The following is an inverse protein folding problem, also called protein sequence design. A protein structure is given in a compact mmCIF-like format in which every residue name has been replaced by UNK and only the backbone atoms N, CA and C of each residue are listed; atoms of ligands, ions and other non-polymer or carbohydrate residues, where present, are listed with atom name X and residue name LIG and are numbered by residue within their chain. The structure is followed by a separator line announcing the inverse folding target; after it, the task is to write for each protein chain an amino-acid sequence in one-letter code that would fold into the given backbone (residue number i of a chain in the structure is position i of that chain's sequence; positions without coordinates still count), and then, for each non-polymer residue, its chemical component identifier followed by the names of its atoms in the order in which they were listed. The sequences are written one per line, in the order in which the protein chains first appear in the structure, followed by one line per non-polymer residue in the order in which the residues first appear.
data_IF_927452627827
#
_entry.id   IF_927452627827
#
_cell.length_a   1.000
_cell.length_b   1.000
_cell.length_c   1.000
_cell.angle_alpha   90.00
_cell.angle_beta   90.00
_cell.angle_gamma   90.00
#
_symmetry.space_group_name_H-M   'P 1'
#
loop_
_entity.id
_entity.type
_entity.pdbx_description
1 polymer ?
#
# COMPACT_ATOMS: atom_id res chain seq x y z
N UNK A 1 8.42 -4.16 17.48
CA UNK A 1 8.37 -5.25 18.36
C UNK A 1 6.79 -5.87 17.54
N UNK A 2 6.29 -7.19 17.51
CA UNK A 2 4.87 -7.76 17.36
C UNK A 2 4.01 -7.16 17.79
N UNK A 3 4.07 -6.33 19.20
CA UNK A 3 3.05 -5.92 19.90
C UNK A 3 3.16 -4.60 19.07
N UNK A 4 3.92 -3.40 18.74
CA UNK A 4 3.78 -2.19 18.29
C UNK A 4 3.24 -2.30 17.03
N UNK A 5 3.69 -3.52 15.89
CA UNK A 5 3.11 -3.86 14.71
C UNK A 5 1.26 -4.20 15.08
N UNK A 6 0.77 -5.09 15.79
CA UNK A 6 -0.37 -5.17 16.09
C UNK A 6 -1.18 -4.12 16.29
N UNK A 7 -0.63 -3.02 17.57
CA UNK A 7 -1.07 -1.87 17.80
C UNK A 7 -1.50 -1.11 16.30
N UNK A 8 -0.89 -0.54 15.65
CA UNK A 8 -0.77 0.16 14.69
C UNK A 8 -1.11 -0.60 13.17
N UNK A 9 -1.72 -1.79 13.22
CA UNK A 9 -2.45 -2.58 12.52
C UNK A 9 -3.98 -2.02 13.26
N UNK A 10 -4.47 -1.82 14.14
CA UNK A 10 -5.40 -1.60 14.57
C UNK A 10 -6.06 -0.40 14.18
N UNK A 11 -5.07 1.01 14.61
CA UNK A 11 -4.98 2.22 14.38
C UNK A 11 -5.45 2.27 13.09
N UNK A 12 -5.16 1.47 12.10
CA UNK A 12 -5.02 1.71 10.60
C UNK A 12 -6.35 1.07 10.28
N UNK A 13 -6.97 0.29 10.88
CA UNK A 13 -8.08 -0.27 10.47
C UNK A 13 -9.00 0.51 10.71
N UNK A 14 -9.06 1.35 12.07
CA UNK A 14 -10.32 2.34 11.84
C UNK A 14 -10.04 3.65 10.81
N UNK A 15 -8.51 4.27 10.57
CA UNK A 15 -8.45 4.96 9.46
C UNK A 15 -9.18 4.54 8.61
N UNK A 16 -8.59 3.17 7.95
CA UNK A 16 -9.44 2.26 6.70
C UNK A 16 -10.93 2.37 6.45
N UNK A 17 -11.33 1.85 7.33
CA UNK A 17 -12.79 2.16 7.30
C UNK A 17 -13.15 3.52 6.75
N UNK A 18 -13.16 4.46 7.92
CA UNK A 18 -13.69 5.78 7.36
C UNK A 18 -12.90 6.93 6.02
N UNK A 19 -11.50 5.73 5.85
CA UNK A 19 -11.14 6.87 4.38
C UNK A 19 -11.19 6.00 3.11
N UNK A 20 -12.03 4.81 3.13
CA UNK A 20 -12.69 4.31 1.82
C UNK A 20 -14.27 3.76 2.09
N UNK A 21 -14.79 4.67 2.95
CA UNK A 21 -16.53 4.34 3.12
C UNK A 21 -17.30 4.55 1.89
N UNK A 22 -16.29 5.61 1.07
CA UNK A 22 -17.20 6.29 -0.33
C UNK A 22 -17.03 5.54 -1.40
N UNK A 23 -15.83 4.55 -1.22
CA UNK A 23 -15.43 3.99 -2.93
C UNK A 23 -16.17 2.97 -3.22
N UNK A 24 -16.16 3.07 -4.68
CA UNK A 24 -16.93 2.01 -5.05
C UNK A 24 -17.17 0.60 -5.04
N UNK A 25 -17.80 0.05 -4.02
CA UNK A 25 -17.56 -1.94 -4.25
C UNK A 25 -16.92 -1.98 -2.65
N UNK A 26 -16.66 -1.04 -2.31
CA UNK A 26 -16.09 -0.68 -0.94
C UNK A 26 -16.77 -2.01 0.42
N UNK A 27 -16.45 -2.91 0.78
CA UNK A 27 -17.09 -3.82 1.61
C UNK A 27 -16.13 -3.73 3.24
N UNK A 28 -16.60 -3.03 4.24
CA UNK A 28 -15.64 -2.42 5.49
C UNK A 28 -15.25 -3.80 5.94
N UNK A 29 -13.86 -4.24 5.97
CA UNK A 29 -13.39 -5.79 6.71
C UNK A 29 -13.78 -5.91 8.26
N UNK A 30 -14.44 -6.73 8.82
CA UNK A 30 -14.30 -7.00 10.21
C UNK A 30 -12.41 -6.80 10.96
N UNK A 31 -12.54 -6.08 11.92
CA UNK A 31 -11.22 -6.45 12.46
C UNK A 31 -10.27 -7.73 12.67
N UNK A 32 -11.17 -8.94 12.51
CA UNK A 32 -10.45 -10.26 12.43
C UNK A 32 -9.82 -10.70 10.91
N UNK A 33 -10.62 -10.09 10.10
CA UNK A 33 -10.00 -10.34 8.37
C UNK A 33 -9.19 -9.05 8.29
N UNK A 34 -9.02 -7.86 8.89
CA UNK A 34 -7.95 -6.94 8.78
C UNK A 34 -6.64 -7.16 9.45
N UNK A 35 -6.97 -7.68 10.47
CA UNK A 35 -5.48 -8.65 11.94
C UNK A 35 -4.90 -9.45 10.93
N UNK A 36 -5.60 -10.30 10.20
CA UNK A 36 -5.56 -11.44 9.18
C UNK A 36 -4.48 -11.55 7.65
N UNK A 37 -4.87 -10.04 7.12
CA UNK A 37 -4.34 -9.33 6.40
C UNK A 37 -3.37 -9.12 6.62
N UNK A 38 -3.27 -8.08 7.44
CA UNK A 38 -1.67 -7.56 8.09
C UNK A 38 -0.87 -8.68 8.20
N UNK A 39 -1.30 -9.77 9.06
CA UNK A 39 -0.12 -10.76 9.94
C UNK A 39 0.34 -11.81 8.35
N UNK A 40 -0.62 -11.83 7.01
CA UNK A 40 -0.08 -12.18 5.39
C UNK A 40 1.29 -11.35 5.18
N UNK A 41 1.10 -10.03 5.34
CA UNK A 41 1.77 -9.31 5.06
C UNK A 41 3.05 -9.06 5.69
N UNK A 42 3.13 -9.14 7.24
CA UNK A 42 4.14 -8.67 8.10
C UNK A 42 5.56 -9.75 7.39
N UNK A 43 5.58 -10.78 6.75
CA UNK A 43 6.95 -11.20 6.66
C UNK A 43 7.62 -10.84 5.75
N UNK A 44 6.48 -10.04 4.65
CA UNK A 44 7.00 -8.92 3.46
C UNK A 44 7.39 -7.30 3.49
N UNK A 45 6.67 -6.99 5.04
CA UNK A 45 6.61 -5.68 5.01
C UNK A 45 8.16 -4.96 5.40
N UNK A 46 8.11 -4.01 5.13
CA UNK A 46 9.07 -3.04 4.95
C UNK A 46 8.34 -1.71 6.15
N UNK A 47 9.07 -1.95 7.49
CA UNK A 47 8.45 -0.27 8.29
C UNK A 47 9.14 1.00 7.54
N UNK A 48 9.83 1.14 6.79
CA UNK A 48 10.63 2.45 5.56
C UNK A 48 9.37 2.41 4.80
N UNK A 49 8.64 1.78 4.41
CA UNK A 49 7.50 1.56 3.52
C UNK A 49 6.05 1.87 3.67
N UNK A 50 5.98 2.74 5.37
CA UNK A 50 4.61 2.90 5.96
C UNK A 50 5.09 4.41 6.49
N UNK A 51 4.31 5.25 5.79
CA UNK A 51 4.26 6.61 6.75
C UNK A 51 2.78 7.17 7.04
N UNK A 52 2.72 7.52 8.62
CA UNK A 52 1.39 7.69 8.87
C UNK A 52 1.20 9.51 9.73
N UNK A 53 0.36 9.97 9.73
CA UNK A 53 0.11 11.16 10.04
C UNK A 53 -1.13 11.53 11.30
N UNK A 54 -0.58 11.83 12.56
CA UNK A 54 -1.37 11.73 13.67
C UNK A 54 -2.01 12.94 14.29
N UNK A 55 -2.64 13.22 14.72
CA UNK A 55 -3.40 14.74 14.71
C UNK A 55 -4.15 14.52 16.19
N UNK A 56 -3.65 14.84 17.57
CA UNK A 56 -4.19 14.75 18.77
C UNK A 56 -3.84 13.12 19.24
N UNK A 57 -3.05 12.31 18.54
CA UNK A 57 -2.61 11.07 18.82
C UNK A 57 -3.65 10.13 18.06
N UNK A 58 -4.36 10.60 17.23
CA UNK A 58 -5.06 9.72 16.46
C UNK A 58 -4.31 9.89 15.00
N UNK A 59 -4.67 8.71 14.09
CA UNK A 59 -3.85 8.55 13.32
C UNK A 59 -5.38 8.73 11.90
N UNK A 60 -4.85 10.01 11.25
CA UNK A 60 -5.55 10.65 10.29
C UNK A 60 -5.48 10.93 8.78
N UNK A 61 -4.26 10.00 8.38
CA UNK A 61 -3.44 9.88 6.77
C UNK A 61 -2.75 8.66 7.22
N UNK A 62 -2.34 8.09 6.06
CA UNK A 62 -1.34 6.68 5.96
C UNK A 62 -1.24 7.05 4.27
N UNK A 63 -0.12 6.35 4.08
CA UNK A 63 0.54 5.54 3.41
C UNK A 63 1.62 4.19 3.34
N UNK A 64 0.73 3.50 3.28
CA UNK A 64 1.40 1.76 3.48
C UNK A 64 1.80 1.02 1.86
N UNK A 65 2.88 0.57 2.13
CA UNK A 65 3.44 0.23 0.70
C UNK A 65 3.99 -1.25 1.15
N UNK A 66 4.17 -1.88 0.03
CA UNK A 66 5.24 -3.37 0.73
C UNK A 66 6.05 -3.43 -0.67
N UNK A 67 7.35 -3.95 -0.61
CA UNK A 67 7.89 -4.32 -1.43
C UNK A 67 7.29 -5.59 -2.47
N UNK A 68 7.60 -5.38 -3.89
CA UNK A 68 7.24 -5.84 -4.67
C UNK A 68 8.11 -7.50 -5.23
N UNK A 69 7.06 -8.19 -4.25
CA UNK A 69 7.97 -9.91 -4.05
C UNK A 69 7.88 -10.60 -5.55
N UNK A 70 7.01 -10.00 -6.51
CA UNK A 70 6.75 -10.30 -7.84
C UNK A 70 8.00 -10.54 -8.87
N UNK A 71 9.27 -9.53 -7.96
CA UNK A 71 10.67 -9.07 -9.33
C UNK A 71 11.62 -10.40 -8.54
N UNK A 72 11.27 -10.59 -7.20
CA UNK A 72 11.90 -11.38 -6.74
C UNK A 72 11.49 -12.95 -7.29
N UNK A 73 10.69 -13.48 -7.68
CA UNK A 73 9.97 -14.64 -8.41
C UNK A 73 10.09 -14.64 -9.85
N UNK A 74 10.57 -13.68 -10.70
CA UNK A 74 10.44 -13.56 -12.11
C UNK A 74 11.47 -14.66 -12.56
N UNK A 75 11.35 -15.01 -13.02
CA UNK A 75 11.98 -16.85 -13.63
C UNK A 75 12.19 -17.35 -12.82
N UNK A 76 10.92 -17.94 -11.80
CA UNK A 76 11.17 -19.21 -11.52
C UNK A 76 10.02 -20.11 -11.32
N UNK A 77 9.00 -19.96 -12.25
CA UNK A 77 7.80 -20.00 -13.37
C UNK A 77 6.76 -20.49 -12.42
N UNK A 78 6.47 -19.69 -11.39
CA UNK A 78 5.45 -20.25 -9.81
C UNK A 78 6.37 -21.24 -8.93
N UNK A 79 7.69 -22.02 -9.02
CA UNK A 79 8.01 -22.71 -8.54
C UNK A 79 8.73 -22.23 -7.46
N UNK A 80 8.46 -21.98 -5.93
CA UNK A 80 9.13 -21.54 -4.99
C UNK A 80 10.19 -22.28 -4.79
N UNK A 81 10.46 -23.81 -5.17
CA UNK A 81 11.58 -24.17 -4.13
C UNK A 81 12.04 -24.82 -5.74
N UNK A 82 13.78 -24.98 -5.32
CA UNK A 82 14.53 -24.39 -4.16
C UNK A 82 15.00 -23.15 -4.31
N UNK A 83 14.73 -22.66 -5.72
CA UNK A 83 15.33 -21.49 -6.03
C UNK A 83 14.28 -19.77 -5.57
N UNK A 84 13.39 -20.53 -5.29
CA UNK A 84 12.42 -19.24 -5.24
C UNK A 84 12.02 -18.45 -3.87
N UNK A 85 12.65 -19.42 -2.83
CA UNK A 85 12.84 -19.42 -1.91
C UNK A 85 14.19 -18.59 -1.12
N UNK A 86 15.08 -19.54 -2.17
CA UNK A 86 16.55 -18.15 -1.96
C UNK A 86 16.56 -17.04 -1.92
N UNK A 87 15.75 -16.47 -3.18
CA UNK A 87 15.72 -15.74 -4.01
C UNK A 87 14.85 -14.49 -2.88
N UNK A 88 13.28 -14.92 -2.42
CA UNK A 88 12.92 -14.53 -1.82
C UNK A 88 13.60 -14.00 -0.09
N UNK A 89 14.20 -15.25 0.33
CA UNK A 89 15.23 -14.82 1.41
C UNK A 89 16.13 -13.78 1.37
N UNK A 90 16.82 -13.58 -0.13
CA UNK A 90 18.16 -12.76 -0.75
C UNK A 90 16.92 -11.42 -1.12
N UNK A 91 15.73 -11.58 -0.99
CA UNK A 91 14.99 -10.31 -1.69
C UNK A 91 15.07 -8.87 -1.82
N UNK A 92 15.95 -8.24 -0.54
CA UNK A 92 16.87 -6.53 -0.85
C UNK A 92 18.23 -6.78 -2.69
N UNK A 93 18.30 -7.78 -2.67
CA UNK A 93 19.26 -7.99 -4.27
C UNK A 93 18.54 -7.82 -4.92
N UNK A 94 16.88 -8.45 -4.98
CA UNK A 94 16.37 -8.70 -6.68
C UNK A 94 15.01 -7.48 -6.23
N UNK A 95 14.37 -6.84 -4.82
CA UNK A 95 13.96 -6.18 -5.28
C UNK A 95 14.26 -4.42 -5.21
N UNK A 96 13.64 -3.60 -6.26
CA UNK A 96 13.93 -2.40 -6.15
C UNK A 96 12.67 -1.58 -6.18
N UNK A 97 11.79 -2.44 -6.35
CA UNK A 97 10.07 -1.31 -6.54
C UNK A 97 9.49 -1.91 -5.38
N UNK A 98 8.71 -1.22 -4.80
CA UNK A 98 7.23 -1.00 -3.82
C UNK A 98 5.89 -0.85 -4.78
N UNK A 99 5.17 -1.26 -3.65
CA UNK A 99 4.15 -0.93 -4.13
C UNK A 99 2.94 -0.49 -3.28
N UNK A 100 2.36 0.94 -3.28
CA UNK A 100 1.19 1.54 -2.34
C UNK A 100 -0.20 0.49 -2.76
N UNK A 101 -0.20 -0.19 -1.46
CA UNK A 101 -1.50 -0.80 -1.01
C UNK A 101 -2.55 0.47 -0.60
N UNK A 102 -1.84 1.03 0.31
CA UNK A 102 -2.99 2.01 1.15
C UNK A 102 -2.09 3.36 0.82
N UNK A 103 -3.33 4.14 0.61
CA UNK A 103 -3.15 5.70 0.43
C UNK A 103 -4.46 6.19 1.21
N UNK A 104 -4.68 6.58 2.33
CA UNK A 104 -5.63 7.30 2.73
C UNK A 104 -5.57 8.67 3.77
N UNK A 105 -6.72 9.17 3.29
CA UNK A 105 -7.24 10.85 4.09
C UNK A 105 -8.30 10.85 4.85
N UNK A 106 -8.34 11.02 6.21
CA UNK A 106 -9.77 10.83 6.66
C UNK A 106 -10.54 12.23 6.17
N UNK A 107 -11.96 12.29 5.47
CA UNK A 107 -12.61 13.34 4.98
C UNK A 107 -12.34 14.34 5.79
N UNK A 108 -12.54 15.08 6.96
CA UNK A 108 -11.93 15.93 7.46
C UNK A 108 -10.40 17.26 7.12
N UNK A 109 -9.77 16.01 7.01
CA UNK A 109 -8.38 16.12 6.30
C UNK A 109 -7.63 16.60 5.46
N UNK A 110 -9.10 15.98 4.48
CA UNK A 110 -8.25 15.89 2.62
C UNK A 110 -8.05 17.43 2.18
N UNK A 111 -8.20 18.45 2.76
CA UNK A 111 -7.74 19.61 2.12
C UNK A 111 -6.76 20.29 2.99
N UNK A 112 -6.19 19.14 4.19
CA UNK A 112 -4.84 19.79 4.75
C UNK A 112 -3.59 19.60 3.97
N UNK A 113 -3.46 19.31 2.97
CA UNK A 113 -2.17 19.02 2.38
C UNK A 113 -1.51 17.59 2.62
N UNK A 114 -2.45 16.40 3.17
CA UNK A 114 -1.63 15.47 3.68
C UNK A 114 -1.34 14.84 2.54
N UNK A 115 -1.87 14.40 1.33
CA UNK A 115 -1.64 13.58 0.51
C UNK A 115 -0.13 14.18 0.00
N UNK A 116 0.30 15.26 -0.87
CA UNK A 116 1.72 15.51 -0.80
C UNK A 116 2.23 15.40 0.28
N UNK A 117 2.20 15.44 1.60
CA UNK A 117 2.98 15.30 2.53
C UNK A 117 4.02 13.99 2.97
N UNK A 118 2.56 13.12 2.82
CA UNK A 118 2.76 11.87 3.26
C UNK A 118 3.93 11.22 1.90
N UNK A 119 3.48 11.75 0.74
CA UNK A 119 4.35 11.08 -0.31
C UNK A 119 5.90 11.22 -0.32
N UNK A 120 6.00 13.04 -0.05
CA UNK A 120 7.35 13.82 0.53
C UNK A 120 8.32 12.58 1.28
N UNK A 121 7.55 12.69 2.63
CA UNK A 121 7.97 11.86 3.84
C UNK A 121 7.94 10.42 3.41
N UNK A 122 7.10 10.10 2.96
CA UNK A 122 7.52 7.98 2.37
C UNK A 122 8.87 8.52 1.55
N UNK A 123 8.80 9.18 0.19
CA UNK A 123 10.31 9.48 -0.53
C UNK A 123 11.33 9.46 0.38
N UNK A 124 11.24 10.19 1.00
CA UNK A 124 12.46 10.80 2.12
C UNK A 124 13.27 9.34 2.99
N UNK A 125 12.34 8.41 3.50
CA UNK A 125 12.21 7.32 4.00
C UNK A 125 12.87 6.45 3.44
N UNK A 126 12.51 6.33 1.91
CA UNK A 126 12.63 5.45 1.17
C UNK A 126 14.33 5.62 0.73
N UNK A 127 14.71 6.64 0.29
CA UNK A 127 16.30 7.24 0.01
C UNK A 127 17.15 6.62 0.39
N UNK A 128 16.93 6.13 1.60
CA UNK A 128 18.20 5.15 2.45
C UNK A 128 18.13 3.49 2.41
N UNK A 129 17.12 3.23 1.37
CA UNK A 129 16.76 1.97 1.07
C UNK A 129 17.28 1.26 -0.36
N UNK A 130 16.81 0.01 -1.18
CA UNK A 130 16.88 -0.40 -1.63
C UNK A 130 16.02 0.15 -3.22
N UNK A 131 15.08 1.03 -2.77
CA UNK A 131 14.10 0.81 -3.57
C UNK A 131 13.67 2.04 -4.18
N UNK A 132 13.91 1.87 -5.86
CA UNK A 132 13.94 2.64 -6.53
C UNK A 132 12.55 3.24 -7.52
N UNK A 133 11.73 2.28 -7.61
CA UNK A 133 10.81 2.60 -8.26
C UNK A 133 9.38 2.56 -7.51
N UNK A 134 8.56 3.20 -7.40
CA UNK A 134 6.74 2.76 -6.71
C UNK A 134 5.41 2.88 -7.67
N UNK A 135 5.26 2.04 -7.55
CA UNK A 135 3.81 1.67 -8.15
C UNK A 135 2.74 1.80 -7.08
N UNK A 136 1.79 2.93 -7.72
CA UNK A 136 0.39 3.00 -7.57
C UNK A 136 -0.34 1.77 -7.72
N UNK A 137 -0.42 0.70 -6.86
CA UNK A 137 -1.56 -0.32 -7.59
C UNK A 137 -3.26 0.17 -7.25
N UNK A 138 -3.90 0.11 -8.44
CA UNK A 138 -5.23 0.29 -8.10
C UNK A 138 -6.03 1.08 -7.82
N UNK A 139 -5.68 2.25 -8.65
CA UNK A 139 -6.35 3.43 -8.66
C UNK A 139 -7.78 3.38 -9.29
N UNK A 140 -8.60 3.70 -8.89
CA UNK A 140 -9.70 3.59 -9.64
C UNK A 140 -10.10 5.20 -10.31
N UNK A 141 -10.30 4.98 -11.87
CA UNK A 141 -10.39 6.07 -12.71
C UNK A 141 -11.34 7.32 -12.09
N UNK A 142 -12.34 7.14 -11.18
CA UNK A 142 -13.36 8.00 -11.10
C UNK A 142 -12.50 8.90 -9.80
N UNK A 143 -11.45 7.97 -8.74
CA UNK A 143 -10.76 8.53 -7.85
C UNK A 143 -9.81 10.14 -8.02
N UNK A 144 -10.18 11.15 -8.59
CA UNK A 144 -9.52 12.37 -8.77
C UNK A 144 -8.27 12.38 -7.83
N UNK A 145 -8.70 12.86 -6.52
CA UNK A 145 -7.57 13.25 -5.68
C UNK A 145 -6.13 12.51 -5.97
N UNK A 146 -6.66 11.18 -5.82
CA UNK A 146 -5.18 9.89 -6.13
C UNK A 146 -4.74 10.21 -7.36
N UNK A 147 -5.46 10.12 -8.56
CA UNK A 147 -4.84 10.17 -9.93
C UNK A 147 -4.06 11.45 -9.94
N UNK A 148 -4.84 12.82 -9.45
CA UNK A 148 -4.09 14.04 -9.62
C UNK A 148 -3.11 14.14 -8.60
N UNK A 149 -2.65 13.65 -7.78
CA UNK A 149 -1.59 13.31 -6.76
C UNK A 149 -0.53 12.25 -7.55
N UNK A 150 -0.67 11.34 -7.77
CA UNK A 150 0.05 10.51 -8.97
C UNK A 150 0.69 11.51 -9.99
N UNK A 151 0.01 12.61 -10.91
CA UNK A 151 0.64 13.30 -11.84
C UNK A 151 1.28 14.23 -11.43
N UNK A 152 1.35 14.92 -10.55
CA UNK A 152 2.04 15.72 -9.84
C UNK A 152 3.68 14.99 -9.13
N UNK A 153 3.48 13.55 -8.79
CA UNK A 153 4.60 12.91 -8.06
C UNK A 153 4.93 12.05 -9.74
N UNK A 154 4.66 12.74 -10.58
CA UNK A 154 5.54 12.46 -11.76
C UNK A 154 5.15 11.08 -12.72
N UNK A 155 3.96 10.10 -12.37
CA UNK A 155 4.19 8.97 -12.03
C UNK A 155 3.65 8.65 -13.33
N UNK A 156 3.60 8.04 -14.29
CA UNK A 156 3.50 7.19 -15.89
C UNK A 156 2.05 6.34 -15.40
N UNK A 157 0.86 6.32 -15.86
CA UNK A 157 0.13 5.59 -16.39
C UNK A 157 0.39 4.97 -17.40
N UNK A 158 0.44 3.09 -16.82
CA UNK A 158 0.85 2.25 -17.99
C UNK A 158 0.21 0.83 -17.56
N UNK A 159 -1.08 0.52 -16.70
CA UNK A 159 -2.16 -0.58 -17.28
C UNK A 159 -2.97 0.18 -16.41
N UNK A 160 -4.34 -0.10 -17.46
CA UNK A 160 -5.78 -0.13 -16.98
C UNK A 160 -6.11 -1.40 -16.80
N UNK A 161 -6.95 -1.51 -15.53
CA UNK A 161 -7.73 -2.63 -15.49
C UNK A 161 -9.73 -2.51 -15.26
N UNK A 162 -10.25 -3.17 -16.32
CA UNK A 162 -11.68 -2.94 -16.03
C UNK A 162 -12.34 -4.36 -15.18
N UNK A 163 -13.59 -4.25 -14.73
CA UNK A 163 -14.07 -5.09 -13.99
C UNK A 163 -15.43 -5.21 -15.40
N UNK A 164 -16.14 -6.80 -15.54
CA UNK A 164 -16.75 -7.06 -16.57
C UNK A 164 -17.81 -7.52 -15.69
N UNK A 165 -19.04 -7.20 -16.36
CA UNK A 165 -19.92 -7.70 -15.43
C UNK A 165 -21.14 -8.19 -16.63
N UNK A 166 -21.71 -9.64 -17.04
CA UNK A 166 -22.35 -10.21 -17.97
C UNK A 166 -23.77 -11.22 -17.21
N UNK A 167 -24.29 -10.83 -17.26
CA UNK A 167 -25.87 -11.79 -17.00
C UNK A 167 -25.86 -13.19 -17.72
N UNK A 168 -26.03 -14.41 -16.57
CA UNK A 168 -26.25 -15.15 -17.09
C UNK A 168 -27.61 -15.46 -17.73
N UNK A 169 -27.59 -16.08 -19.12
CA UNK A 169 -29.27 -16.32 -18.83
C UNK A 169 -29.35 -18.17 -18.53
#
# INVERSE_FOLDING_TARGET
KRSEFTREVERLSLLYCGAWERNWGFVPPTREEFRRLAAELEPIFDPRCAVCAEVNGRMVACAVAVPDIHQALKGTDGRLFPFGVIRLLRRRKYIDQIRLLLLGVQADFRTAGLFPLLLFEWHRQARGGPYRRAEFSWVLEDNRDINRTADLAGARHYKTYRIYQKALR
#
